data_IF_764914417812
#
_entry.id   IF_764914417812
#
_cell.length_a   1.000
_cell.length_b   1.000
_cell.length_c   1.000
_cell.angle_alpha   90.00
_cell.angle_beta   90.00
_cell.angle_gamma   90.00
#
_symmetry.space_group_name_H-M   'P 1'
#
loop_
_entity.id
_entity.type
_entity.pdbx_description
1 polymer ?
#
# COMPACT_ATOMS: atom_id res chain seq x y z
N UNK A 1 -12.28 -9.44 1.51
CA UNK A 1 -11.78 -10.85 2.41
C UNK A 1 -10.80 -10.42 2.89
N UNK A 2 -9.87 -9.32 3.04
CA UNK A 2 -8.97 -9.51 4.52
C UNK A 2 -9.50 -8.97 5.83
N UNK A 3 -10.48 -8.25 5.61
CA UNK A 3 -11.08 -7.75 7.05
C UNK A 3 -12.31 -9.05 7.67
N UNK A 4 -12.26 -10.15 6.70
CA UNK A 4 -12.91 -11.51 7.25
C UNK A 4 -11.73 -12.44 7.78
N UNK A 5 -10.67 -11.95 7.23
CA UNK A 5 -9.67 -12.98 8.16
C UNK A 5 -8.51 -12.58 9.23
N UNK A 6 -8.23 -11.02 9.66
CA UNK A 6 -8.51 -10.18 10.82
C UNK A 6 -8.72 -8.60 11.21
N UNK A 7 -8.28 -8.25 12.04
CA UNK A 7 -8.61 -6.93 12.53
C UNK A 7 -7.73 -5.61 10.95
N UNK A 8 -8.16 -5.43 10.26
CA UNK A 8 -7.29 -4.32 9.44
C UNK A 8 -7.34 -2.72 9.45
N UNK A 9 -6.29 -2.19 9.73
CA UNK A 9 -5.95 -1.05 9.76
C UNK A 9 -5.46 -0.16 8.73
N UNK A 10 -6.45 0.60 7.96
CA UNK A 10 -6.38 1.43 6.66
C UNK A 10 -5.38 2.25 7.10
N UNK A 11 -4.25 2.64 6.95
CA UNK A 11 -3.55 3.74 7.24
C UNK A 11 -3.27 4.80 5.82
N UNK A 12 -3.84 5.98 6.31
CA UNK A 12 -3.78 7.17 4.90
C UNK A 12 -3.41 8.51 5.64
N UNK A 13 -3.04 8.82 4.96
CA UNK A 13 -3.14 10.36 4.89
C UNK A 13 -4.41 11.24 5.64
N UNK A 14 -3.69 12.47 6.46
CA UNK A 14 -4.98 13.08 7.33
C UNK A 14 -5.83 14.05 5.82
N UNK A 15 -6.65 14.17 5.80
CA UNK A 15 -7.77 14.68 5.13
C UNK A 15 -7.96 14.58 4.08
N UNK A 16 -7.57 13.01 3.63
CA UNK A 16 -7.74 12.16 2.45
C UNK A 16 -9.29 11.20 2.83
N UNK A 17 -9.82 10.95 2.19
CA UNK A 17 -11.31 9.74 2.20
C UNK A 17 -10.72 8.99 0.83
N UNK A 18 -10.87 7.86 1.29
CA UNK A 18 -10.27 6.25 0.54
C UNK A 18 -11.79 5.37 0.65
N UNK A 19 -12.07 4.53 -1.12
CA UNK A 19 -12.68 3.67 -0.57
C UNK A 19 -12.23 2.38 0.55
N UNK A 20 -13.60 2.19 0.79
CA UNK A 20 -13.39 0.84 2.01
C UNK A 20 -12.99 1.23 3.53
N UNK A 21 -13.00 2.59 3.72
CA UNK A 21 -13.12 2.98 5.14
C UNK A 21 -14.03 2.91 6.09
N UNK A 22 -15.48 2.34 5.28
CA UNK A 22 -17.08 2.29 6.16
C UNK A 22 -16.85 0.84 5.91
N UNK A 23 -16.02 -0.34 5.73
CA UNK A 23 -16.15 -1.64 5.66
C UNK A 23 -16.08 -2.46 7.38
N UNK A 24 -17.17 -3.16 7.88
CA UNK A 24 -17.29 -3.69 8.77
C UNK A 24 -15.65 -4.22 9.04
N UNK A 25 -14.82 -4.30 9.81
CA UNK A 25 -13.46 -5.15 10.00
C UNK A 25 -12.73 -4.52 9.72
N UNK A 26 -12.74 -2.90 9.13
CA UNK A 26 -11.55 -2.15 8.62
C UNK A 26 -11.93 -0.47 9.20
N UNK A 27 -10.96 -0.76 10.15
CA UNK A 27 -10.63 0.70 10.90
C UNK A 27 -9.74 1.50 10.24
N UNK A 28 -9.63 2.96 9.62
CA UNK A 28 -9.22 3.65 9.18
C UNK A 28 -8.42 4.55 10.18
N UNK A 29 -7.03 5.12 9.67
CA UNK A 29 -6.00 5.80 10.86
C UNK A 29 -5.78 6.46 9.63
N UNK A 30 -5.73 8.04 10.51
CA UNK A 30 -5.24 9.25 9.38
C UNK A 30 -3.81 9.27 10.15
N UNK A 31 -2.37 9.66 9.61
CA UNK A 31 -1.07 9.96 9.79
C UNK A 31 -1.31 11.09 9.41
N UNK A 32 -0.31 12.16 9.68
CA UNK A 32 0.11 13.21 9.24
C UNK A 32 1.69 13.61 9.78
N UNK A 33 2.69 14.50 8.62
CA UNK A 33 3.78 15.12 9.42
C UNK A 33 4.34 14.53 7.80
N UNK A 34 6.20 15.13 7.98
CA UNK A 34 6.82 15.00 7.22
C UNK A 34 7.74 13.33 7.33
N UNK A 35 8.26 12.81 5.94
CA UNK A 35 8.81 11.42 6.38
C UNK A 35 9.43 11.17 7.63
N UNK A 36 9.06 10.10 8.50
CA UNK A 36 8.04 8.43 8.05
C UNK A 36 6.68 8.91 8.78
N UNK A 37 6.09 9.38 7.72
CA UNK A 37 4.23 9.20 8.14
C UNK A 37 3.60 8.33 7.04
N UNK A 38 4.33 7.29 6.67
CA UNK A 38 3.86 6.43 5.83
C UNK A 38 4.50 4.99 5.81
N UNK A 39 5.10 4.79 6.97
CA UNK A 39 6.30 3.87 7.52
C UNK A 39 5.48 2.70 8.39
N UNK A 40 4.86 1.13 7.55
CA UNK A 40 4.50 0.72 8.54
C UNK A 40 4.90 -0.15 9.99
N UNK A 41 6.11 0.34 10.27
CA UNK A 41 6.62 -0.15 11.60
C UNK A 41 6.27 1.09 13.00
N UNK A 42 5.76 2.41 12.06
CA UNK A 42 5.62 3.62 13.03
C UNK A 42 4.26 3.55 13.41
N UNK A 43 3.37 3.22 12.07
CA UNK A 43 1.70 2.68 12.48
C UNK A 43 1.68 1.49 13.50
N UNK A 44 2.92 0.70 13.02
CA UNK A 44 2.13 -0.46 13.62
C UNK A 44 2.59 -0.25 15.76
N UNK A 45 3.61 0.17 15.66
CA UNK A 45 3.83 0.97 16.79
C UNK A 45 2.87 1.12 17.78
N UNK A 46 2.41 2.41 16.91
CA UNK A 46 0.77 3.06 17.75
C UNK A 46 -0.41 2.28 17.78
N UNK A 47 -0.42 1.42 16.64
CA UNK A 47 -1.45 0.72 16.73
C UNK A 47 -1.77 -0.29 17.00
N UNK A 48 -0.80 -0.95 16.54
CA UNK A 48 -1.07 -2.30 17.19
C UNK A 48 0.54 -3.16 17.66
N UNK A 49 1.54 -2.63 18.39
CA UNK A 49 2.84 -2.82 18.95
C UNK A 49 3.01 -4.41 19.07
N UNK A 50 3.72 -4.80 18.87
CA UNK A 50 4.40 -6.09 18.73
C UNK A 50 5.57 -6.64 19.26
N UNK A 51 5.94 -7.36 19.71
CA UNK A 51 7.12 -8.47 20.53
C UNK A 51 7.30 -9.41 20.09
N UNK A 52 7.88 -10.10 20.73
CA UNK A 52 8.64 -11.62 20.86
C UNK A 52 7.62 -12.63 20.87
N UNK A 53 5.85 -12.48 21.43
CA UNK A 53 5.11 -13.32 21.12
C UNK A 53 3.71 -12.71 19.97
N UNK A 54 4.25 -11.96 19.69
CA UNK A 54 3.34 -11.28 18.40
C UNK A 54 3.49 -11.16 17.39
N UNK A 55 2.75 -11.30 16.17
CA UNK A 55 3.10 -10.61 15.17
C UNK A 55 2.04 -10.11 14.42
N UNK A 56 2.15 -9.12 13.57
CA UNK A 56 1.32 -8.51 12.57
C UNK A 56 1.61 -8.90 11.12
N UNK A 57 1.13 -8.67 10.00
CA UNK A 57 0.81 -8.28 8.97
C UNK A 57 1.15 -7.09 8.41
N UNK A 58 1.96 -6.82 7.41
CA UNK A 58 1.56 -6.05 6.27
C UNK A 58 1.35 -5.93 5.24
N UNK A 59 0.78 -4.47 4.69
CA UNK A 59 0.36 -4.72 3.07
C UNK A 59 0.74 -3.40 2.39
N UNK A 60 1.07 -3.30 1.37
CA UNK A 60 0.75 -1.97 0.74
C UNK A 60 -0.58 -1.82 0.16
N UNK A 61 -0.73 -0.56 -0.72
CA UNK A 61 -2.62 0.00 -1.10
C UNK A 61 -2.22 -1.23 -2.55
N UNK A 62 -1.01 -1.31 -3.60
CA UNK A 62 -1.21 -1.70 -4.39
C UNK A 62 -1.32 -3.30 -5.01
N UNK A 63 -0.88 -3.85 -3.55
CA UNK A 63 -1.06 -5.21 -3.54
C UNK A 63 -2.24 -5.71 -2.64
N UNK A 64 -3.23 -4.61 -1.57
CA UNK A 64 -4.41 -4.57 -1.40
C UNK A 64 -5.49 -5.21 -3.02
N UNK A 65 -5.09 -4.18 -3.76
CA UNK A 65 -5.60 -4.05 -4.82
C UNK A 65 -5.53 -5.08 -5.78
N UNK A 66 -4.12 -5.65 -5.58
CA UNK A 66 -3.67 -6.69 -6.71
C UNK A 66 -4.66 -8.14 -5.83
N UNK A 67 -4.55 -8.11 -4.70
CA UNK A 67 -5.74 -9.33 -4.04
C UNK A 67 -7.09 -9.13 -4.51
N UNK A 68 -7.54 -7.79 -4.43
CA UNK A 68 -9.16 -7.45 -5.13
C UNK A 68 -9.31 -7.89 -6.62
N UNK A 69 -7.98 -7.54 -7.34
CA UNK A 69 -8.03 -8.20 -8.54
C UNK A 69 -8.18 -9.74 -8.80
N UNK A 70 -7.71 -10.14 -8.06
CA UNK A 70 -7.17 -11.98 -7.96
C UNK A 70 -8.60 -12.55 -7.77
N UNK A 71 -9.36 -11.75 -6.59
CA UNK A 71 -10.51 -12.71 -6.27
C UNK A 71 -11.82 -12.22 -6.62
N UNK A 72 -11.70 -11.09 -7.78
CA UNK A 72 -12.42 -10.70 -8.58
C UNK A 72 -12.79 -10.86 -10.32
N UNK A 73 -11.36 -11.45 -10.75
CA UNK A 73 -11.29 -11.95 -11.81
C UNK A 73 -10.46 -13.51 -12.25
N UNK A 74 -10.23 -14.30 -10.89
CA UNK A 74 -9.71 -15.35 -10.92
C UNK A 74 -8.34 -15.09 -11.71
N UNK A 75 -7.95 -13.93 -11.90
CA UNK A 75 -6.15 -13.42 -12.45
C UNK A 75 -5.26 -13.37 -11.93
N UNK A 76 -4.16 -13.31 -11.69
CA UNK A 76 -2.81 -12.79 -11.15
C UNK A 76 -2.43 -11.05 -11.37
N UNK A 77 -2.80 -10.12 -10.67
CA UNK A 77 -2.71 -8.62 -11.25
C UNK A 77 -1.13 -8.49 -11.13
N UNK A 78 -0.65 -8.50 -12.47
CA UNK A 78 0.85 -8.09 -12.42
C UNK A 78 0.96 -6.26 -12.38
N UNK A 79 0.25 -5.38 -13.15
CA UNK A 79 0.53 -4.34 -13.49
C UNK A 79 0.94 -3.40 -12.27
N UNK A 80 1.95 -2.01 -12.32
CA UNK A 80 2.28 -1.69 -11.47
C UNK A 80 2.41 -0.35 -11.62
N UNK A 81 2.27 0.60 -10.83
CA UNK A 81 1.76 2.44 -11.12
C UNK A 81 3.10 2.95 -10.02
N UNK A 82 4.33 3.43 -10.63
CA UNK A 82 5.46 3.31 -10.25
C UNK A 82 5.85 5.07 -10.44
N UNK A 83 6.38 5.97 -9.07
CA UNK A 83 6.73 7.01 -9.60
C UNK A 83 8.29 6.90 -10.38
N UNK A 84 8.54 7.17 -11.38
CA UNK A 84 9.65 7.50 -11.94
C UNK A 84 9.81 8.86 -12.32
N UNK A 85 10.98 9.26 -11.07
CA UNK A 85 11.49 10.16 -11.11
C UNK A 85 12.79 10.76 -10.49
N UNK A 86 12.88 11.62 -10.00
CA UNK A 86 14.93 12.29 -10.01
C UNK A 86 15.49 13.00 -10.92
N UNK A 87 16.66 13.91 -10.03
CA UNK A 87 16.89 15.25 -11.41
C UNK A 87 17.63 15.02 -12.55
N UNK A 88 17.59 13.88 -12.76
CA UNK A 88 17.98 13.61 -14.55
C UNK A 88 16.81 12.36 -15.09
N UNK A 89 15.63 12.46 -15.04
CA UNK A 89 14.37 12.20 -15.24
C UNK A 89 14.40 13.04 -15.85
N UNK A 90 14.19 13.18 -17.59
CA UNK A 90 13.62 14.39 -18.68
C UNK A 90 11.76 14.38 -18.34
N UNK A 91 11.19 13.09 -17.92
CA UNK A 91 10.25 14.03 -17.47
C UNK A 91 9.28 12.42 -16.52
N UNK A 92 9.42 13.46 -15.48
CA UNK A 92 9.22 12.84 -14.22
C UNK A 92 7.55 12.78 -14.01
N UNK A 93 7.11 11.85 -13.92
CA UNK A 93 5.39 10.89 -13.88
C UNK A 93 5.45 9.77 -13.49
N UNK A 94 4.25 9.80 -13.00
CA UNK A 94 3.38 8.06 -12.63
C UNK A 94 3.73 8.01 -13.84
N UNK A 95 4.41 6.13 -14.00
CA UNK A 95 4.50 5.18 -15.25
C UNK A 95 3.36 4.02 -14.53
N UNK A 96 2.90 3.60 -16.19
CA UNK A 96 1.97 1.90 -15.83
C UNK A 96 3.24 1.09 -15.95
N UNK A 97 3.57 0.09 -15.21
CA UNK A 97 4.99 -1.21 -15.76
C UNK A 97 4.35 -2.60 -15.15
N UNK A 98 4.90 -3.22 -14.71
CA UNK A 98 4.84 -4.22 -14.14
C UNK A 98 5.01 -5.20 -12.88
N UNK A 99 5.29 -5.66 -12.19
CA UNK A 99 6.13 -6.19 -11.36
C UNK A 99 7.12 -7.39 -11.90
N UNK A 100 8.17 -6.72 -11.33
CA UNK A 100 9.53 -7.14 -11.84
C UNK A 100 10.03 -6.26 -13.12
N UNK A 101 9.93 -5.40 -13.55
CA UNK A 101 10.34 -5.03 -14.81
C UNK A 101 11.60 -4.62 -14.30
N UNK A 102 12.28 -4.90 -16.03
CA UNK A 102 13.74 -4.57 -15.99
C UNK A 102 13.87 -2.76 -16.16
N UNK A 103 14.49 -2.18 -15.27
CA UNK A 103 14.55 -0.66 -15.09
C UNK A 103 15.61 0.02 -15.94
N UNK A 104 17.06 -0.72 -16.76
CA UNK A 104 17.61 0.04 -17.38
C UNK A 104 16.36 0.16 -18.89
N UNK A 105 15.57 -0.74 -18.97
CA UNK A 105 14.67 -0.33 -20.20
C UNK A 105 13.59 0.50 -20.05
N UNK A 106 13.18 0.53 -18.73
CA UNK A 106 12.53 1.15 -18.04
C UNK A 106 12.99 2.28 -17.99
N UNK A 107 13.88 3.08 -17.65
CA UNK A 107 14.75 4.20 -17.44
C UNK A 107 15.36 4.99 -18.83
N UNK A 108 15.29 3.84 -19.79
CA UNK A 108 15.55 4.39 -21.07
C UNK A 108 14.79 5.38 -22.05
#
# INVERSE_FOLDING_TARGET
VLGRLARVFLCKAEGVSLPGEALSGVTAQAFAGPHPAGLPGTHIHFLDPVGAGKSVWNLNYQDVIAIGKLFTTGQLWTERVIALAGPVVEKPRLVRTRLGANLDELAA
#
